data_IF_268488658467
#
_entry.id   IF_268488658467
#
_cell.length_a   1.000
_cell.length_b   1.000
_cell.length_c   1.000
_cell.angle_alpha   90.00
_cell.angle_beta   90.00
_cell.angle_gamma   90.00
#
_symmetry.space_group_name_H-M   'P 1'
#
loop_
_entity.id
_entity.type
_entity.pdbx_description
1 polymer ?
#
# COMPACT_ATOMS: atom_id res chain seq x y z
N UNK A 1 2.90 -4.39 14.09
CA UNK A 1 2.27 -4.01 12.48
C UNK A 1 2.48 -5.67 12.30
N UNK A 2 1.48 -6.13 11.12
CA UNK A 2 0.96 -7.73 10.90
C UNK A 2 2.65 -8.00 10.11
N UNK A 3 3.18 -9.16 10.57
CA UNK A 3 4.04 -9.36 9.71
C UNK A 3 4.40 -9.96 8.76
N UNK A 4 5.48 -10.13 7.75
CA UNK A 4 5.27 -10.56 6.46
C UNK A 4 5.72 -11.67 6.64
N UNK A 5 5.19 -12.75 5.61
CA UNK A 5 5.57 -14.29 5.12
C UNK A 5 6.49 -14.23 3.70
N UNK A 6 7.72 -15.23 4.50
CA UNK A 6 8.51 -15.73 2.45
C UNK A 6 9.00 -14.51 1.98
N UNK A 7 9.10 -13.35 2.47
CA UNK A 7 9.82 -12.26 1.24
C UNK A 7 8.73 -11.02 1.47
N UNK A 8 7.15 -11.22 1.59
CA UNK A 8 6.36 -9.99 2.07
C UNK A 8 6.83 -9.34 3.01
N UNK A 9 6.39 -7.91 2.75
CA UNK A 9 5.98 -6.63 3.36
C UNK A 9 5.38 -6.78 4.46
N UNK A 10 5.84 -6.05 6.18
CA UNK A 10 4.96 -5.59 6.49
C UNK A 10 3.59 -4.83 6.24
N UNK A 11 2.39 -5.06 6.96
CA UNK A 11 1.08 -4.32 6.67
C UNK A 11 1.17 -3.04 7.18
N UNK A 12 0.76 -2.35 6.62
CA UNK A 12 0.82 -1.05 7.36
C UNK A 12 0.35 -0.43 8.74
N UNK A 13 0.63 -0.08 9.34
CA UNK A 13 0.49 0.91 10.85
C UNK A 13 -0.92 1.63 11.04
N UNK A 14 -1.55 1.17 11.64
CA UNK A 14 -2.92 1.99 12.13
C UNK A 14 -2.76 2.79 12.39
N UNK A 15 -3.67 3.75 12.23
CA UNK A 15 -3.39 5.19 13.23
C UNK A 15 -4.40 5.99 13.58
N UNK A 16 -4.74 6.64 14.63
CA UNK A 16 -5.87 7.25 15.19
C UNK A 16 -5.54 8.57 15.39
N UNK A 17 -6.41 9.27 14.13
CA UNK A 17 -6.10 11.24 14.03
C UNK A 17 -6.97 12.11 14.60
N UNK A 18 -6.77 12.99 15.10
CA UNK A 18 -7.85 13.75 15.71
C UNK A 18 -7.89 14.79 14.56
N UNK A 19 -9.15 15.95 14.40
CA UNK A 19 -9.48 16.92 13.48
C UNK A 19 -8.19 17.79 13.88
N UNK A 20 -7.75 17.98 15.15
CA UNK A 20 -6.72 19.02 15.49
C UNK A 20 -5.18 18.55 15.33
N UNK A 21 -5.10 17.36 15.15
CA UNK A 21 -4.13 16.99 14.28
C UNK A 21 -3.15 15.84 15.56
N UNK A 22 -4.02 15.30 16.21
CA UNK A 22 -3.25 14.69 17.47
C UNK A 22 -3.84 13.12 17.17
N UNK A 23 -2.61 12.71 17.81
CA UNK A 23 -2.53 11.16 17.35
C UNK A 23 -2.66 10.14 18.72
N UNK A 24 -3.89 9.73 19.21
CA UNK A 24 -4.26 9.91 20.31
C UNK A 24 -3.65 7.90 20.22
N UNK A 25 -3.26 7.29 21.30
CA UNK A 25 -3.09 5.92 21.46
C UNK A 25 -3.93 5.39 21.85
N UNK A 26 -3.84 4.25 20.75
CA UNK A 26 -5.33 3.41 19.78
C UNK A 26 -6.10 2.70 21.01
N UNK A 27 -5.74 2.30 22.10
CA UNK A 27 -6.55 1.39 23.52
C UNK A 27 -6.86 2.55 24.80
N UNK A 28 -7.36 3.59 23.99
CA UNK A 28 -7.16 4.28 25.32
C UNK A 28 -8.96 4.91 25.17
N UNK A 29 -9.84 5.47 25.78
CA UNK A 29 -11.01 6.05 25.66
C UNK A 29 -10.63 7.84 25.20
N UNK A 30 -11.35 8.34 24.39
CA UNK A 30 -11.33 9.79 24.03
C UNK A 30 -12.60 10.38 24.04
N UNK A 31 -12.94 11.44 24.49
CA UNK A 31 -14.05 12.40 24.67
C UNK A 31 -13.91 13.46 23.35
N UNK A 32 -14.65 13.18 22.50
CA UNK A 32 -15.19 13.81 21.21
C UNK A 32 -15.62 15.05 21.89
N UNK A 33 -15.26 16.17 21.24
CA UNK A 33 -16.19 17.31 21.37
C UNK A 33 -16.95 17.54 20.03
N UNK A 34 -17.94 18.51 20.34
CA UNK A 34 -19.12 18.93 18.97
C UNK A 34 -18.45 19.52 17.81
N UNK A 35 -18.47 18.86 16.91
CA UNK A 35 -17.72 19.10 15.63
C UNK A 35 -16.20 18.63 15.39
N UNK A 36 -16.04 17.89 16.57
CA UNK A 36 -14.54 17.14 15.83
C UNK A 36 -14.52 16.18 15.29
N UNK A 37 -13.07 15.95 14.41
CA UNK A 37 -13.63 14.46 13.61
C UNK A 37 -12.59 13.48 14.21
N UNK A 38 -12.85 12.61 13.91
CA UNK A 38 -11.79 10.97 13.97
C UNK A 38 -11.51 10.39 12.45
N UNK A 39 -10.09 10.14 12.29
CA UNK A 39 -9.82 9.80 11.21
C UNK A 39 -9.44 8.63 11.78
N UNK A 40 -9.80 7.33 11.41
CA UNK A 40 -9.12 5.45 12.06
C UNK A 40 -8.72 4.97 10.40
N UNK A 41 -7.06 5.30 10.60
CA UNK A 41 -6.70 4.61 9.12
C UNK A 41 -6.46 3.27 10.22
N UNK A 42 -7.04 1.73 9.57
CA UNK A 42 -7.60 0.87 9.73
C UNK A 42 -5.57 0.25 9.73
N UNK A 43 -5.23 -0.98 10.23
CA UNK A 43 -3.92 -1.46 10.04
C UNK A 43 -4.08 -2.39 8.68
N UNK A 44 -3.02 -2.44 7.87
CA UNK A 44 -3.24 -3.79 6.60
C UNK A 44 -2.32 -4.99 7.49
N UNK A 45 -2.77 -6.13 6.61
CA UNK A 45 -2.49 -7.33 6.92
C UNK A 45 -0.76 -7.37 6.09
N UNK A 46 -0.05 -8.60 6.85
CA UNK A 46 1.14 -8.65 5.94
C UNK A 46 1.09 -9.20 5.14
N UNK A 47 2.14 -9.09 3.68
CA UNK A 47 2.04 -9.46 2.36
C UNK A 47 3.10 -10.78 2.78
N UNK A 48 1.91 -11.75 1.43
CA UNK A 48 3.08 -13.44 1.56
C UNK A 48 4.04 -13.01 -0.11
N UNK A 49 5.07 -13.82 0.10
CA UNK A 49 6.44 -13.38 -1.23
C UNK A 49 6.82 -11.98 -1.37
N UNK A 50 7.52 -12.08 -1.87
CA UNK A 50 8.44 -11.12 -2.29
C UNK A 50 7.27 -9.52 -3.10
N UNK A 51 7.20 -8.67 -3.31
CA UNK A 51 6.31 -8.06 -4.07
C UNK A 51 6.91 -8.20 -5.45
N UNK A 52 8.06 -7.81 -5.65
CA UNK A 52 8.01 -8.44 -7.32
C UNK A 52 7.62 -9.71 -8.19
N UNK A 53 7.20 -10.74 -7.57
CA UNK A 53 6.93 -11.59 -7.69
C UNK A 53 5.18 -11.86 -7.92
N UNK A 54 4.38 -10.75 -7.69
CA UNK A 54 3.25 -10.68 -8.10
C UNK A 54 3.44 -10.47 -9.74
N UNK A 55 1.97 -11.17 -10.16
CA UNK A 55 1.50 -10.62 -11.73
C UNK A 55 1.60 -9.81 -11.52
N UNK A 56 1.79 -9.19 -12.44
CA UNK A 56 1.86 -7.36 -12.66
C UNK A 56 0.24 -7.43 -13.69
N UNK A 57 -0.34 -8.30 -14.25
CA UNK A 57 -1.86 -8.35 -14.57
C UNK A 57 -2.59 -8.05 -13.16
N UNK A 58 -1.83 -9.01 -11.97
CA UNK A 58 -2.82 -8.74 -10.68
C UNK A 58 -2.94 -7.35 -10.29
N UNK A 59 -1.14 -6.63 -10.21
CA UNK A 59 -0.97 -5.58 -9.89
C UNK A 59 -1.95 -4.32 -10.65
N UNK A 60 -2.02 -4.53 -11.95
CA UNK A 60 -2.49 -3.42 -12.46
C UNK A 60 -3.87 -3.30 -11.85
N UNK A 61 -4.82 -4.69 -12.15
CA UNK A 61 -6.34 -4.78 -11.42
C UNK A 61 -6.27 -4.50 -10.24
N UNK A 62 -5.66 -4.55 -9.64
CA UNK A 62 -5.23 -3.61 -8.14
C UNK A 62 -5.12 -2.24 -8.18
N UNK A 63 -4.69 -1.75 -9.11
CA UNK A 63 -4.68 -0.39 -9.13
C UNK A 63 -6.35 0.22 -9.49
N UNK A 64 -6.05 -0.40 -10.63
CA UNK A 64 -7.66 0.04 -10.77
C UNK A 64 -8.62 0.16 -10.27
N UNK A 65 -8.87 -0.47 -9.49
CA UNK A 65 -9.90 -1.66 -8.22
C UNK A 65 -9.26 -0.14 -6.75
N UNK A 66 -8.29 0.48 -7.13
CA UNK A 66 -8.20 1.55 -5.93
C UNK A 66 -7.50 1.23 -4.78
N UNK A 67 -6.84 -0.62 -4.29
CA UNK A 67 -6.07 -0.65 -3.21
C UNK A 67 -4.66 -0.48 -3.75
N UNK A 68 -4.02 -0.23 -4.98
CA UNK A 68 -2.64 0.25 -5.46
C UNK A 68 -2.70 1.32 -5.92
N UNK A 69 -1.46 2.25 -5.64
CA UNK A 69 -1.49 3.51 -6.46
C UNK A 69 -0.59 3.29 -7.63
N UNK A 70 -0.63 4.21 -8.62
CA UNK A 70 0.28 4.05 -9.26
C UNK A 70 2.02 3.91 -9.08
N UNK A 71 2.30 4.82 -8.06
CA UNK A 71 3.16 4.73 -7.81
C UNK A 71 3.75 3.59 -6.94
N UNK A 72 2.78 3.26 -6.10
CA UNK A 72 3.33 1.80 -6.07
C UNK A 72 3.41 0.72 -6.15
N UNK A 73 2.66 0.36 -7.36
CA UNK A 73 2.61 -0.19 -8.74
C UNK A 73 4.26 -0.33 -8.92
N UNK A 74 4.80 1.03 -9.26
CA UNK A 74 6.05 1.01 -9.35
C UNK A 74 7.12 1.12 -8.39
N UNK A 75 7.03 1.43 -7.40
CA UNK A 75 8.00 1.04 -6.73
C UNK A 75 8.08 -0.22 -5.79
N UNK A 76 6.92 -0.42 -5.54
CA UNK A 76 6.63 -1.79 -4.37
C UNK A 76 7.01 -3.37 -5.28
N UNK A 77 6.09 -3.21 -6.27
CA UNK A 77 5.67 -4.36 -7.30
C UNK A 77 6.58 -4.37 -8.59
N UNK A 78 7.29 -3.27 -8.84
CA UNK A 78 7.95 -3.08 -10.02
C UNK A 78 7.28 -3.00 -11.18
N UNK A 79 6.01 -2.41 -11.03
CA UNK A 79 5.65 -2.82 -12.07
C UNK A 79 4.79 -1.36 -13.19
N UNK A 80 5.34 -0.93 -14.32
CA UNK A 80 4.86 0.10 -14.45
C UNK A 80 3.83 0.26 -15.56
N UNK A 81 3.25 1.02 -15.57
CA UNK A 81 1.26 0.85 -16.10
C UNK A 81 1.13 2.30 -16.79
N UNK A 82 1.15 2.42 -17.48
CA UNK A 82 0.23 3.83 -18.16
C UNK A 82 -1.18 3.75 -17.63
N UNK A 83 -1.26 5.14 -16.98
CA UNK A 83 -2.81 5.20 -16.92
C UNK A 83 -3.64 5.63 -17.96
N UNK A 84 -3.27 6.46 -19.23
CA UNK A 84 -3.84 6.38 -20.42
C UNK A 84 -4.56 5.12 -20.94
N UNK A 85 -3.69 4.77 -21.04
CA UNK A 85 -3.99 2.77 -21.85
C UNK A 85 -4.67 1.71 -20.75
N UNK A 86 -4.54 2.45 -19.16
CA UNK A 86 -4.32 1.32 -18.35
C UNK A 86 -3.66 -0.15 -19.05
N UNK A 87 -2.33 0.27 -19.48
CA UNK A 87 -1.60 -0.90 -20.46
C UNK A 87 -0.57 -1.17 -19.30
N UNK A 88 0.66 -2.47 -19.11
CA UNK A 88 1.42 -2.49 -18.59
C UNK A 88 2.24 -2.45 -19.22
N UNK A 89 3.49 -1.17 -18.90
CA UNK A 89 4.83 -0.96 -19.56
C UNK A 89 5.68 -2.24 -19.78
N UNK A 90 5.83 -3.16 -20.40
CA UNK A 90 6.15 -4.73 -20.31
C UNK A 90 7.91 -4.31 -20.05
N UNK A 91 8.47 -3.55 -21.17
CA UNK A 91 9.88 -3.62 -20.91
C UNK A 91 10.13 -2.87 -19.74
N UNK A 92 9.68 -1.93 -19.42
CA UNK A 92 9.91 -1.24 -18.28
C UNK A 92 9.31 -1.93 -17.31
N UNK A 93 8.55 -2.73 -16.72
CA UNK A 93 8.02 -3.64 -15.35
C UNK A 93 9.69 -4.43 -15.63
N UNK A 94 10.27 -5.23 -16.66
CA UNK A 94 11.03 -6.19 -16.39
C UNK A 94 12.67 -5.57 -16.02
N UNK A 95 12.85 -3.99 -16.55
CA UNK A 95 13.92 -3.88 -16.03
C UNK A 95 14.18 -3.17 -14.66
N UNK A 96 12.59 -2.41 -13.86
CA UNK A 96 12.28 -2.04 -12.40
C UNK A 96 12.73 -3.49 -11.87
N UNK A 97 12.39 -5.27 -12.50
CA UNK A 97 12.14 -5.87 -11.87
C UNK A 97 13.97 -6.95 -11.40
N UNK A 98 14.49 -6.45 -13.04
CA UNK A 98 15.97 -6.87 -13.06
C UNK A 98 16.82 -6.21 -11.74
N UNK A 99 16.99 -4.51 -11.68
CA UNK A 99 17.51 -4.15 -11.02
C UNK A 99 17.32 -3.94 -9.26
N UNK A 100 16.28 -5.07 -9.15
CA UNK A 100 16.31 -5.41 -7.98
C UNK A 100 16.17 -6.98 -7.39
N UNK A 101 17.14 -7.22 -8.07
CA UNK A 101 17.45 -8.97 -7.44
C UNK A 101 18.78 -8.78 -7.03
N UNK A 102 19.50 -7.87 -6.50
CA UNK A 102 20.29 -7.73 -5.90
C UNK A 102 20.15 -7.34 -4.41
#
# INVERSE_FOLDING_TARGET
PARGFMGGKPGAVGDVELSDGRHPHPKTRYQLQPGQRVTLRLPGGGGFHHPFQRDPAAVLDDVRQGYVTLAAARTEYGVAIDPNSWTILTAETAQLRARKSD
#
